data_IF_818466745285
#
_entry.id   IF_818466745285
#
_cell.length_a   1.000
_cell.length_b   1.000
_cell.length_c   1.000
_cell.angle_alpha   90.00
_cell.angle_beta   90.00
_cell.angle_gamma   90.00
#
_symmetry.space_group_name_H-M   'P 1'
#
loop_
_entity.id
_entity.type
_entity.pdbx_description
1 polymer ?
#
# COMPACT_ATOMS: atom_id res chain seq x y z
N UNK A 1 23.88 3.53 38.95
CA UNK A 1 24.60 3.24 37.45
C UNK A 1 23.95 2.29 37.12
N UNK A 2 24.13 1.10 37.74
CA UNK A 2 23.65 -0.23 36.99
C UNK A 2 22.50 -0.68 36.52
N UNK A 3 21.63 -0.60 37.49
CA UNK A 3 19.86 -0.23 37.39
C UNK A 3 19.04 0.49 35.70
N UNK A 4 19.65 2.10 36.00
CA UNK A 4 19.58 3.13 34.59
C UNK A 4 20.17 2.02 33.73
N UNK A 5 21.28 1.63 33.87
CA UNK A 5 21.95 1.02 32.27
C UNK A 5 21.16 0.18 32.16
N UNK A 6 20.95 -1.22 32.72
CA UNK A 6 19.88 -2.33 32.63
C UNK A 6 18.54 -1.61 32.04
N UNK A 7 17.81 -0.60 32.56
CA UNK A 7 16.38 -0.10 32.14
C UNK A 7 16.29 0.38 30.97
N UNK A 8 17.88 0.66 30.19
CA UNK A 8 18.14 1.82 29.36
C UNK A 8 18.02 0.47 28.15
N UNK A 9 19.08 -0.40 28.17
CA UNK A 9 19.12 -1.83 27.43
C UNK A 9 17.16 -2.36 27.11
N UNK A 10 16.23 -2.80 28.36
CA UNK A 10 15.70 -3.00 28.09
C UNK A 10 14.97 -2.46 27.43
N UNK A 11 14.37 -1.15 27.38
CA UNK A 11 13.77 -0.11 26.65
C UNK A 11 14.43 -0.37 25.03
N UNK A 12 15.80 0.24 24.89
CA UNK A 12 15.81 0.05 23.76
C UNK A 12 15.45 -1.45 23.18
N UNK A 13 15.79 -2.83 23.77
CA UNK A 13 15.50 -3.43 23.00
C UNK A 13 13.67 -3.85 22.88
N UNK A 14 12.77 -3.03 23.38
CA UNK A 14 11.51 -3.32 23.75
C UNK A 14 11.31 -2.79 22.25
N UNK A 15 12.00 -1.27 22.56
CA UNK A 15 11.69 -0.61 20.86
C UNK A 15 12.33 -1.36 19.67
N UNK A 16 13.31 -2.04 19.40
CA UNK A 16 13.87 -3.14 18.60
C UNK A 16 13.18 -3.86 17.72
N UNK A 17 12.63 -4.59 19.15
CA UNK A 17 11.63 -5.66 18.72
C UNK A 17 10.27 -4.70 17.95
N UNK A 18 9.87 -4.22 18.56
CA UNK A 18 9.02 -3.48 18.10
C UNK A 18 8.92 -3.15 16.70
N UNK A 19 10.12 -2.17 16.40
CA UNK A 19 10.62 -2.10 15.03
C UNK A 19 10.76 -3.24 14.13
N UNK A 20 11.16 -4.60 14.54
CA UNK A 20 11.14 -5.49 14.07
C UNK A 20 10.26 -6.31 13.46
N UNK A 21 9.52 -6.24 14.45
CA UNK A 21 7.61 -6.83 14.23
C UNK A 21 6.84 -6.00 13.82
N UNK A 22 7.08 -4.60 13.81
CA UNK A 22 6.06 -3.88 13.47
C UNK A 22 5.12 -4.06 12.13
N UNK A 23 5.38 -4.98 10.91
CA UNK A 23 4.48 -5.62 10.38
C UNK A 23 3.66 -6.18 10.35
N UNK A 24 4.27 -7.31 11.12
CA UNK A 24 2.98 -8.25 11.98
C UNK A 24 2.29 -7.92 12.96
N UNK A 25 2.32 -7.21 14.04
CA UNK A 25 2.07 -5.95 14.77
C UNK A 25 0.41 -5.35 14.63
N UNK A 26 1.38 -4.95 13.18
CA UNK A 26 0.27 -3.81 12.56
C UNK A 26 -0.63 -4.51 12.18
N UNK A 27 -0.57 -5.72 11.35
CA UNK A 27 -1.62 -6.76 10.99
C UNK A 27 -2.43 -7.36 11.86
N UNK A 28 -1.93 -7.63 13.19
CA UNK A 28 -2.49 -8.13 14.03
C UNK A 28 -3.95 -6.87 14.40
N UNK A 29 -3.33 -5.68 14.04
CA UNK A 29 -4.54 -4.65 15.40
C UNK A 29 -5.10 -3.71 14.48
N UNK A 30 -4.82 -3.29 13.33
CA UNK A 30 -5.10 -3.05 12.44
C UNK A 30 -5.69 -3.65 11.04
N UNK A 31 -7.11 -3.53 10.36
CA UNK A 31 -8.04 -4.45 9.43
C UNK A 31 -8.66 -3.14 8.32
N UNK A 32 -8.36 -3.59 7.69
CA UNK A 32 -9.24 -2.22 6.54
C UNK A 32 -10.09 -3.14 6.04
N UNK A 33 -11.54 -2.28 5.68
CA UNK A 33 -12.53 -2.66 5.07
C UNK A 33 -12.83 -1.50 4.01
N UNK A 34 -13.08 -2.73 2.39
CA UNK A 34 -13.22 -2.01 1.58
C UNK A 34 -14.42 -1.27 1.83
N UNK A 35 -15.18 -0.08 0.96
CA UNK A 35 -16.17 0.58 0.97
C UNK A 35 -16.99 0.24 -0.19
N UNK A 36 -16.22 0.67 -1.58
CA UNK A 36 -15.92 1.67 -2.77
C UNK A 36 -14.86 1.21 -3.81
N UNK A 37 -15.24 0.79 -4.92
CA UNK A 37 -13.94 0.66 -5.88
C UNK A 37 -13.33 2.01 -6.42
N UNK A 38 -12.09 2.53 -6.73
CA UNK A 38 -11.93 3.69 -7.43
C UNK A 38 -11.86 3.08 -8.81
N UNK A 39 -12.00 4.35 -9.60
CA UNK A 39 -11.25 4.14 -10.92
C UNK A 39 -9.79 3.26 -10.95
N UNK A 40 -9.43 2.39 -11.79
CA UNK A 40 -8.27 2.22 -12.24
C UNK A 40 -8.41 3.10 -13.65
N UNK A 41 -6.59 3.31 -13.60
CA UNK A 41 -5.82 4.45 -14.95
C UNK A 41 -5.08 3.74 -15.37
N UNK A 42 -4.95 3.61 -16.94
CA UNK A 42 -3.93 2.92 -17.58
C UNK A 42 -3.15 4.41 -18.08
N UNK A 43 -1.66 3.53 -17.68
CA UNK A 43 -0.45 4.88 -17.72
C UNK A 43 0.24 4.90 -19.37
N UNK A 44 -0.31 6.75 -19.65
CA UNK A 44 0.20 7.02 -20.62
C UNK A 44 0.99 7.98 -21.01
N UNK A 45 1.44 8.31 -19.86
CA UNK A 45 2.70 9.75 -19.48
C UNK A 45 4.25 8.77 -20.03
N UNK A 46 4.85 9.19 -20.80
CA UNK A 46 6.14 8.71 -21.50
C UNK A 46 7.17 8.56 -20.65
N UNK A 47 7.25 9.58 -19.36
CA UNK A 47 7.93 9.30 -18.17
C UNK A 47 7.87 8.32 -17.27
N UNK A 48 6.51 7.92 -17.23
CA UNK A 48 6.47 6.91 -16.01
C UNK A 48 6.46 5.96 -16.62
N UNK A 49 6.03 5.19 -17.73
CA UNK A 49 6.36 4.32 -18.68
C UNK A 49 7.98 4.06 -18.58
N UNK A 50 8.77 5.09 -18.47
CA UNK A 50 10.07 4.54 -18.69
C UNK A 50 10.27 4.30 -16.92
N UNK A 51 9.89 5.41 -16.50
CA UNK A 51 10.29 4.46 -14.95
C UNK A 51 9.88 3.47 -15.00
N UNK A 52 8.77 2.76 -15.33
CA UNK A 52 8.26 1.43 -15.14
C UNK A 52 9.39 0.27 -15.66
N UNK A 53 9.97 0.27 -16.96
CA UNK A 53 10.70 -0.25 -17.70
C UNK A 53 12.10 -0.30 -16.81
N UNK A 54 12.58 0.69 -16.83
CA UNK A 54 13.60 0.95 -16.07
C UNK A 54 14.13 0.13 -14.45
N UNK A 55 13.04 0.29 -13.33
CA UNK A 55 12.84 -0.14 -12.01
C UNK A 55 12.18 -1.56 -12.07
N UNK A 56 11.34 -1.97 -12.94
CA UNK A 56 11.08 -3.61 -13.42
C UNK A 56 12.46 -4.63 -13.43
N UNK A 57 12.44 -5.53 -12.41
CA UNK A 57 13.45 -6.74 -12.55
C UNK A 57 12.97 -7.29 -13.22
N UNK A 58 13.63 -7.46 -14.12
CA UNK A 58 13.85 -8.41 -15.40
C UNK A 58 13.74 -9.88 -15.80
N UNK A 59 13.67 -10.55 -13.95
CA UNK A 59 14.11 -11.91 -13.60
C UNK A 59 12.44 -12.88 -14.00
N UNK A 60 13.18 -13.89 -15.33
CA UNK A 60 12.17 -14.62 -15.72
C UNK A 60 11.38 -15.44 -15.07
N UNK A 61 11.47 -15.74 -13.41
CA UNK A 61 10.57 -16.26 -12.60
C UNK A 61 9.86 -15.02 -11.74
N UNK A 62 9.82 -13.58 -11.69
CA UNK A 62 9.68 -13.07 -11.43
C UNK A 62 7.78 -13.04 -10.46
N UNK A 63 7.70 -13.11 -9.31
CA UNK A 63 6.10 -13.78 -8.93
C UNK A 63 5.28 -12.70 -8.49
N UNK A 64 4.29 -12.30 -7.95
CA UNK A 64 3.42 -11.32 -7.73
C UNK A 64 4.32 -10.29 -6.60
N UNK A 65 4.78 -11.33 -5.98
CA UNK A 65 5.33 -10.82 -4.25
C UNK A 65 6.33 -9.44 -4.74
N UNK A 66 7.42 -10.02 -6.22
CA UNK A 66 7.92 -8.99 -6.57
C UNK A 66 7.41 -7.82 -7.42
N UNK A 67 6.30 -8.00 -8.42
CA UNK A 67 5.53 -6.98 -8.50
C UNK A 67 5.13 -5.93 -7.82
N UNK A 68 4.62 -6.97 -6.93
CA UNK A 68 4.11 -5.86 -5.57
C UNK A 68 5.27 -5.14 -5.31
N UNK A 69 6.57 -5.77 -4.84
CA UNK A 69 7.47 -4.67 -4.27
C UNK A 69 8.06 -3.60 -5.28
N UNK A 70 8.10 -4.10 -6.60
CA UNK A 70 8.68 -2.85 -7.86
C UNK A 70 7.69 -1.93 -7.73
N UNK A 71 6.56 -2.38 -7.65
CA UNK A 71 5.18 -1.60 -7.72
C UNK A 71 5.28 -0.07 -6.63
N UNK A 72 5.76 -0.98 -5.40
CA UNK A 72 5.74 0.06 -4.34
C UNK A 72 7.29 0.89 -3.86
N UNK A 73 8.00 -0.08 -4.88
CA UNK A 73 9.29 1.08 -4.73
C UNK A 73 9.19 2.11 -5.86
N UNK A 74 8.78 1.95 -6.96
CA UNK A 74 8.25 3.17 -8.46
C UNK A 74 7.50 4.30 -7.42
N UNK A 75 6.37 3.65 -6.76
CA UNK A 75 5.59 4.49 -5.85
C UNK A 75 5.99 5.27 -5.11
N UNK A 76 6.82 4.93 -4.18
CA UNK A 76 7.41 5.24 -2.66
C UNK A 76 8.92 6.78 -3.82
N UNK A 77 9.17 6.21 -4.92
CA UNK A 77 10.30 6.75 -5.14
C UNK A 77 9.91 8.23 -6.10
N UNK A 78 9.05 7.98 -6.62
CA UNK A 78 7.87 9.05 -7.06
C UNK A 78 7.17 9.93 -6.34
N UNK A 79 6.49 9.64 -5.51
CA UNK A 79 5.59 10.40 -4.38
C UNK A 79 6.02 10.79 -3.04
N UNK A 80 6.16 12.04 -2.83
CA UNK A 80 5.78 12.35 -1.49
C UNK A 80 4.77 12.68 -0.86
N UNK A 81 4.54 12.07 0.37
CA UNK A 81 2.59 12.43 1.13
C UNK A 81 2.42 13.86 1.41
N UNK A 82 1.53 14.29 1.08
CA UNK A 82 0.90 15.07 1.32
C UNK A 82 -0.49 15.07 2.12
N UNK A 83 -0.69 15.64 3.07
CA UNK A 83 -2.88 15.98 3.54
C UNK A 83 -3.17 16.64 2.68
N UNK A 84 -3.20 17.20 1.73
CA UNK A 84 -4.31 18.22 1.40
C UNK A 84 -4.54 17.68 -0.07
N UNK A 85 -5.61 17.95 -0.45
CA UNK A 85 -6.33 17.67 -1.82
C UNK A 85 -4.91 17.84 -2.84
N UNK A 86 -5.01 16.50 -3.47
CA UNK A 86 -3.78 17.09 -4.79
C UNK A 86 -4.59 15.79 -6.26
N UNK A 87 -3.70 15.78 -7.18
CA UNK A 87 -4.38 15.02 -8.24
C UNK A 87 -4.52 13.73 -8.16
N UNK A 88 -5.01 12.55 -8.72
CA UNK A 88 -5.43 11.57 -8.75
C UNK A 88 -4.81 10.46 -9.66
N UNK A 89 -4.92 11.10 -10.67
CA UNK A 89 -4.13 10.23 -12.15
C UNK A 89 -2.86 10.34 -11.84
N UNK A 90 -2.29 9.25 -12.00
CA UNK A 90 -1.11 8.86 -11.87
C UNK A 90 -0.32 9.18 -13.66
N UNK A 91 -0.70 9.68 -14.36
CA UNK A 91 -0.28 10.38 -15.65
C UNK A 91 0.07 11.86 -15.45
N UNK A 92 -0.46 12.58 -14.37
CA UNK A 92 -0.40 13.43 -13.68
C UNK A 92 0.25 13.92 -12.54
N UNK A 93 0.60 12.89 -11.80
CA UNK A 93 1.18 12.36 -10.70
C UNK A 93 2.81 12.63 -10.92
N UNK A 94 3.34 12.10 -11.70
CA UNK A 94 4.57 12.35 -12.41
C UNK A 94 5.29 13.66 -12.66
N UNK A 95 4.51 14.03 -12.58
CA UNK A 95 5.35 15.96 -12.60
C UNK A 95 4.95 16.29 -11.31
N UNK A 96 3.56 16.21 -10.62
CA UNK A 96 3.41 17.13 -9.33
C UNK A 96 4.35 16.22 -7.84
N UNK A 97 4.41 15.01 -8.11
CA UNK A 97 5.21 14.45 -7.04
C UNK A 97 4.97 14.76 -5.74
N UNK A 98 3.56 14.97 -5.38
CA UNK A 98 2.86 15.15 -3.96
C UNK A 98 1.54 14.19 -4.26
N UNK A 99 0.95 13.42 -3.13
CA UNK A 99 -0.32 12.60 -3.09
C UNK A 99 -0.71 12.77 -1.89
N UNK A 100 -1.39 12.36 -1.79
CA UNK A 100 -2.08 11.78 -0.60
C UNK A 100 -2.57 10.10 -0.54
N UNK A 101 -3.35 9.31 -0.10
CA UNK A 101 -3.45 8.19 0.18
C UNK A 101 -4.53 7.75 -1.20
N UNK A 102 -5.36 8.46 -1.51
CA UNK A 102 -6.07 8.62 -2.79
C UNK A 102 -4.76 8.41 -4.12
N UNK A 103 -3.67 8.93 -4.10
CA UNK A 103 -2.85 9.44 -5.25
C UNK A 103 -1.91 8.39 -5.19
N UNK A 104 -1.77 7.77 -3.83
CA UNK A 104 -1.17 6.86 -3.81
C UNK A 104 -1.17 5.68 -3.93
N UNK A 105 -2.40 4.96 -3.88
CA UNK A 105 -3.26 4.00 -4.37
C UNK A 105 -3.44 3.52 -5.82
N UNK A 106 -3.77 5.17 -6.55
CA UNK A 106 -3.74 4.94 -7.68
C UNK A 106 -3.09 4.86 -8.54
N UNK A 107 -1.70 5.26 -8.19
CA UNK A 107 -0.48 5.16 -8.71
C UNK A 107 0.11 3.44 -8.54
N UNK A 108 0.54 3.38 -7.45
CA UNK A 108 0.48 2.02 -7.26
C UNK A 108 -0.55 0.82 -8.07
N UNK A 109 -1.92 0.95 -8.38
CA UNK A 109 -2.60 0.13 -9.21
C UNK A 109 -2.38 0.33 -10.33
N UNK A 110 -2.00 1.70 -10.95
CA UNK A 110 -1.74 1.57 -12.16
C UNK A 110 -0.19 1.22 -12.52
N UNK A 111 0.79 1.19 -11.59
CA UNK A 111 1.64 0.40 -12.14
C UNK A 111 2.14 -0.62 -11.98
N UNK A 112 1.17 -1.40 -10.83
CA UNK A 112 1.35 -2.77 -10.75
C UNK A 112 0.60 -3.59 -11.90
N UNK A 113 -0.72 -2.65 -12.73
CA UNK A 113 -1.60 -3.43 -13.80
C UNK A 113 -0.54 -2.91 -14.99
N UNK A 114 -0.06 -1.86 -15.01
CA UNK A 114 1.33 -1.87 -16.65
C UNK A 114 2.22 -2.76 -16.40
N UNK A 115 2.68 -3.36 -15.49
CA UNK A 115 3.96 -4.03 -15.38
C UNK A 115 3.63 -5.24 -15.28
N UNK A 116 2.22 -6.37 -15.03
CA UNK A 116 1.38 -7.30 -14.78
C UNK A 116 1.23 -7.52 -16.89
N UNK A 117 0.48 -6.49 -17.49
CA UNK A 117 0.48 -6.54 -18.48
C UNK A 117 1.87 -6.66 -19.75
N UNK A 118 2.62 -5.66 -19.44
CA UNK A 118 3.75 -5.58 -20.01
C UNK A 118 4.78 -6.24 -20.18
N UNK A 119 5.09 -6.32 -18.93
CA UNK A 119 5.96 -7.66 -19.02
C UNK A 119 5.82 -9.00 -18.54
N UNK A 120 4.72 -9.47 -18.49
CA UNK A 120 3.54 -10.30 -18.25
C UNK A 120 4.37 -10.79 -17.05
N UNK A 121 4.48 -9.97 -16.18
CA UNK A 121 5.04 -10.52 -14.71
C UNK A 121 3.15 -10.59 -14.20
N UNK A 122 3.36 -12.10 -13.94
CA UNK A 122 1.90 -12.25 -13.23
C UNK A 122 0.75 -12.05 -13.46
N UNK A 123 0.45 -12.64 -15.30
CA UNK A 123 -0.55 -11.76 -15.90
C UNK A 123 -1.69 -11.99 -15.59
N UNK A 124 -2.36 -13.07 -14.58
CA UNK A 124 -3.64 -12.86 -13.72
C UNK A 124 -4.06 -12.29 -12.79
N UNK A 125 -3.15 -11.40 -12.01
CA UNK A 125 -3.62 -10.43 -11.40
C UNK A 125 -3.59 -9.39 -11.85
N UNK A 126 -4.74 -8.34 -10.88
CA UNK A 126 -5.14 -7.18 -11.38
C UNK A 126 -5.10 -7.04 -10.06
N UNK A 127 -4.68 -5.20 -10.05
CA UNK A 127 -4.86 -4.25 -8.92
C UNK A 127 -5.64 -3.70 -8.95
N UNK A 128 -6.30 -2.92 -8.05
CA UNK A 128 -7.91 -2.14 -7.65
C UNK A 128 -7.84 -1.32 -6.57
N UNK A 129 -7.51 -0.36 -6.80
CA UNK A 129 -8.00 1.13 -5.81
C UNK A 129 -8.98 0.54 -4.99
N UNK A 130 -9.06 0.99 -3.95
CA UNK A 130 -10.32 1.39 -3.13
C UNK A 130 -10.45 1.98 -2.00
N UNK A 131 -11.83 3.06 -1.95
CA UNK A 131 -11.76 3.67 -0.62
C UNK A 131 -12.55 2.27 0.30
N UNK A 132 -12.00 2.85 1.52
CA UNK A 132 -12.26 1.87 2.59
C UNK A 132 -11.81 2.44 4.30
N UNK A 133 -12.24 1.51 5.12
CA UNK A 133 -12.32 2.56 6.53
C UNK A 133 -11.26 1.83 7.18
N UNK A 134 -11.01 2.25 8.26
CA UNK A 134 -9.82 1.43 8.72
C UNK A 134 -10.32 1.02 10.76
N UNK A 135 -10.10 -0.11 10.81
CA UNK A 135 -10.64 -1.13 12.09
C UNK A 135 -9.34 -0.87 12.99
N UNK A 136 -9.08 -0.35 14.07
CA UNK A 136 -8.27 -0.33 15.60
C UNK A 136 -8.98 -1.35 16.36
N UNK A 137 -7.98 -2.77 16.91
CA UNK A 137 -8.83 -3.51 17.16
C UNK A 137 -10.20 -4.15 17.59
N UNK A 138 -10.68 -4.01 15.86
CA UNK A 138 -11.88 -4.09 16.07
C UNK A 138 -12.87 -3.20 15.74
N UNK A 139 -12.61 -1.80 16.49
CA UNK A 139 -12.88 -0.50 16.55
C UNK A 139 -12.90 0.10 15.30
N UNK A 140 -14.23 0.47 14.44
CA UNK A 140 -14.21 1.40 13.31
C UNK A 140 -13.35 3.21 13.72
N UNK A 141 -12.30 3.67 13.37
CA UNK A 141 -11.58 4.59 14.10
C UNK A 141 -12.26 5.89 13.32
N UNK A 142 -12.62 6.14 12.30
CA UNK A 142 -13.12 7.22 11.62
C UNK A 142 -14.31 7.85 11.53
N UNK A 143 -15.37 7.57 12.48
CA UNK A 143 -16.49 8.10 13.32
C UNK A 143 -15.79 8.73 14.77
N UNK A 144 -14.59 8.83 14.88
CA UNK A 144 -14.34 9.38 16.00
C UNK A 144 -13.14 10.69 15.45
N UNK A 145 -12.87 10.88 13.95
CA UNK A 145 -11.98 11.74 13.85
C UNK A 145 -12.88 12.64 12.79
N UNK A 146 -13.08 13.80 13.05
CA UNK A 146 -13.74 14.98 13.16
C UNK A 146 -13.03 15.54 11.97
N UNK A 147 -11.94 15.34 11.20
CA UNK A 147 -11.17 15.67 10.11
C UNK A 147 -11.83 15.07 8.94
N UNK A 148 -12.03 15.93 7.62
CA UNK A 148 -12.71 15.59 6.15
C UNK A 148 -12.19 14.34 5.62
N UNK A 149 -10.33 15.26 5.96
CA UNK A 149 -9.74 14.03 5.18
C UNK A 149 -9.40 12.51 6.03
N UNK A 150 -9.84 12.54 6.91
CA UNK A 150 -9.56 11.07 7.97
C UNK A 150 -11.36 10.27 8.09
N UNK A 151 -11.84 10.65 6.90
CA UNK A 151 -13.77 9.95 7.10
C UNK A 151 -12.77 8.74 6.34
N UNK A 152 -12.20 8.31 5.27
CA UNK A 152 -11.86 7.30 4.63
C UNK A 152 -10.45 7.11 4.67
N UNK A 153 -10.13 5.74 3.94
CA UNK A 153 -8.86 5.71 3.57
C UNK A 153 -8.56 4.48 2.48
N UNK A 154 -7.59 4.73 1.30
CA UNK A 154 -7.45 4.66 0.23
C UNK A 154 -6.54 3.31 0.21
N UNK A 155 -6.17 2.54 -0.43
CA UNK A 155 -5.79 1.20 -0.30
C UNK A 155 -5.82 -0.12 -1.40
N UNK A 156 -4.92 -1.10 -1.93
CA UNK A 156 -5.33 -1.47 -3.23
C UNK A 156 -5.35 -2.79 -3.00
N UNK A 157 -6.46 -3.78 -3.30
CA UNK A 157 -6.63 -5.02 -3.52
C UNK A 157 -6.25 -5.70 -4.91
N UNK A 158 -5.00 -6.81 -4.45
CA UNK A 158 -4.90 -7.45 -5.73
C UNK A 158 -4.98 -8.74 -5.87
N UNK A 159 -5.88 -9.30 -6.61
CA UNK A 159 -6.44 -10.55 -7.03
C UNK A 159 -5.81 -10.92 -8.03
N UNK A 160 -6.09 -12.62 -7.47
CA UNK A 160 -5.86 -13.22 -8.55
C UNK A 160 -7.30 -13.76 -9.48
N UNK A 161 -7.12 -13.61 -11.04
CA UNK A 161 -8.78 -13.89 -12.06
C UNK A 161 -8.79 -15.22 -12.23
N UNK A 162 -7.57 -16.14 -11.93
CA UNK A 162 -7.80 -17.49 -12.18
C UNK A 162 -7.80 -18.27 -10.31
N UNK A 163 -7.26 -18.15 -9.75
CA UNK A 163 -7.17 -18.63 -8.41
C UNK A 163 -8.20 -17.94 -7.55
N UNK A 164 -8.62 -16.49 -7.38
CA UNK A 164 -9.32 -16.10 -6.48
C UNK A 164 -8.36 -15.42 -4.97
N UNK A 165 -6.84 -15.60 -5.22
CA UNK A 165 -5.79 -15.66 -4.17
C UNK A 165 -5.75 -13.94 -4.31
N UNK A 166 -5.82 -12.84 -3.09
CA UNK A 166 -5.60 -11.63 -2.86
C UNK A 166 -4.63 -11.06 -2.12
N UNK A 167 -4.02 -10.31 -1.89
CA UNK A 167 -2.90 -9.48 -1.40
C UNK A 167 -3.95 -8.11 -1.35
N UNK A 168 -3.50 -7.49 0.12
CA UNK A 168 -3.90 -5.78 -0.07
C UNK A 168 -2.89 -5.43 0.32
N UNK A 169 -2.56 -3.63 0.14
CA UNK A 169 -1.57 -3.34 0.10
C UNK A 169 -2.07 -1.75 0.50
N UNK A 170 -1.24 -0.84 1.28
CA UNK A 170 -1.47 0.20 1.31
C UNK A 170 -0.04 1.33 1.23
N UNK A 171 0.19 1.54 -0.33
CA UNK A 171 1.18 1.95 -0.37
C UNK A 171 1.67 3.44 0.39
N UNK A 172 0.69 3.96 0.76
CA UNK A 172 1.32 5.32 1.97
C UNK A 172 2.11 4.73 3.14
N UNK A 173 1.47 3.38 3.81
CA UNK A 173 1.99 2.85 5.22
C UNK A 173 3.37 2.44 4.53
N UNK A 174 3.49 1.47 2.86
CA UNK A 174 4.83 0.99 3.12
C UNK A 174 5.42 2.39 3.00
N UNK A 175 5.27 3.58 2.65
CA UNK A 175 6.58 4.30 2.22
C UNK A 175 7.15 4.55 3.20
N UNK A 176 6.30 5.04 4.63
CA UNK A 176 6.28 5.64 5.89
C UNK A 176 7.27 4.04 6.98
N UNK A 177 6.27 3.39 7.01
CA UNK A 177 6.36 2.46 7.93
C UNK A 177 6.92 1.11 7.36
N UNK A 178 7.09 1.12 6.33
CA UNK A 178 8.04 0.05 5.33
C UNK A 178 7.15 -1.51 5.89
N UNK A 179 5.48 -1.16 5.82
CA UNK A 179 4.91 -2.07 6.14
C UNK A 179 4.27 -2.58 4.73
N UNK A 180 4.92 -3.93 4.07
CA UNK A 180 4.46 -4.08 2.47
C UNK A 180 2.90 -5.21 2.65
N UNK A 181 2.39 -5.41 3.26
CA UNK A 181 1.04 -5.90 3.27
C UNK A 181 -0.09 -5.36 4.76
N UNK A 182 -0.94 -5.72 3.94
CA UNK A 182 -2.41 -5.20 4.98
C UNK A 182 -3.28 -6.07 5.26
N UNK A 183 -4.42 -6.19 6.38
CA UNK A 183 -4.78 -6.85 6.16
C UNK A 183 -6.19 -6.52 6.15
N UNK A 184 -7.19 -7.49 5.57
CA UNK A 184 -8.66 -7.41 5.25
C UNK A 184 -9.68 -7.70 6.48
N UNK A 185 -10.80 -6.86 6.68
CA UNK A 185 -11.62 -7.03 7.70
C UNK A 185 -12.46 -8.30 7.06
N UNK A 186 -12.59 -9.26 7.57
CA UNK A 186 -13.25 -10.70 7.23
C UNK A 186 -14.73 -10.14 7.62
N UNK A 187 -16.00 -9.99 6.54
CA UNK A 187 -17.19 -10.03 6.97
C UNK A 187 -17.44 -11.57 7.35
N UNK A 188 -17.81 -12.00 9.09
CA UNK A 188 -18.44 -13.09 9.46
C UNK A 188 -19.43 -13.19 8.24
N UNK A 189 -19.67 -13.56 7.40
CA UNK A 189 -20.88 -14.32 6.33
C UNK A 189 -20.63 -15.36 5.76
N UNK A 190 -19.62 -16.01 5.52
CA UNK A 190 -19.57 -17.01 5.22
C UNK A 190 -19.27 -18.60 6.24
N UNK A 191 -20.19 -18.24 6.41
CA UNK A 191 -20.42 -19.99 7.45
C UNK A 191 -21.81 -20.29 7.24
#
# INVERSE_FOLDING_TARGET
>A
MKTIKRTLIIILATILTGFIFRGPLYRAVVKYQPTAERPNYTITNPELIEICKLKSTPEKNSGIKDLIHSSHAITSDLLEFTFTQTETDPNKLVNTRKANCVGYAALFAAVCNHQSITLKHAPNWTATPYKGQLYLFGVNIHPYIQSPFFKDHDFVIIKNKNTGETYAVDPSIRDYLRINYITLKTNKRDN
#
